data_IF_934397206539
#
_entry.id   IF_934397206539
#
_cell.length_a   1.000
_cell.length_b   1.000
_cell.length_c   1.000
_cell.angle_alpha   90.00
_cell.angle_beta   90.00
_cell.angle_gamma   90.00
#
_symmetry.space_group_name_H-M   'P 1'
#
loop_
_entity.id
_entity.type
_entity.pdbx_description
1 polymer ?
#
# COMPACT_ATOMS: atom_id res chain seq x y z
N UNK A 1 -2.08 70.12 -15.79
CA UNK A 1 -3.18 70.37 -16.27
C UNK A 1 -3.11 69.69 -17.84
N UNK A 2 -4.11 69.52 -18.69
CA UNK A 2 -5.34 68.32 -19.58
C UNK A 2 -4.48 67.47 -20.15
N UNK A 3 -5.41 66.51 -20.77
CA UNK A 3 -5.20 65.49 -21.41
C UNK A 3 -5.10 65.10 -22.86
N UNK A 4 -5.05 64.36 -23.27
CA UNK A 4 -5.24 63.78 -24.91
C UNK A 4 -4.54 64.57 -25.95
N UNK A 5 -4.37 64.00 -27.23
CA UNK A 5 -4.64 63.06 -27.88
C UNK A 5 -4.26 62.44 -29.38
N UNK A 6 -4.20 61.31 -29.87
CA UNK A 6 -4.36 60.43 -31.28
C UNK A 6 -2.82 60.32 -31.57
N UNK A 7 -2.59 59.65 -32.87
CA UNK A 7 -2.87 58.62 -33.62
C UNK A 7 -1.81 58.21 -34.70
N UNK A 8 -1.75 57.24 -35.54
CA UNK A 8 -1.76 56.46 -36.96
C UNK A 8 -0.05 57.26 -37.03
N UNK A 9 0.51 56.62 -38.13
CA UNK A 9 0.65 55.61 -39.13
C UNK A 9 1.92 55.77 -40.11
N UNK A 10 2.46 55.06 -40.83
CA UNK A 10 2.18 53.46 -41.38
C UNK A 10 3.20 52.96 -42.10
N UNK A 11 4.01 51.25 -42.22
CA UNK A 11 4.64 50.65 -42.92
C UNK A 11 4.41 49.48 -43.12
N UNK A 12 3.93 48.90 -44.30
CA UNK A 12 3.85 47.49 -44.58
C UNK A 12 4.78 47.42 -45.66
N UNK A 13 6.05 45.87 -45.67
CA UNK A 13 6.73 45.55 -46.38
C UNK A 13 7.14 43.70 -46.17
N UNK A 14 7.47 42.46 -46.66
CA UNK A 14 6.98 42.26 -47.71
C UNK A 14 7.52 41.23 -48.41
N UNK A 15 7.39 39.75 -47.87
CA UNK A 15 8.17 38.75 -48.54
C UNK A 15 6.88 37.82 -48.86
N UNK A 16 7.19 36.58 -50.02
CA UNK A 16 6.36 35.66 -49.67
C UNK A 16 7.46 34.70 -50.16
N UNK A 17 6.95 33.47 -50.76
CA UNK A 17 7.49 32.37 -51.54
C UNK A 17 8.93 32.09 -50.73
N UNK A 18 8.81 30.70 -50.07
CA UNK A 18 9.78 30.11 -50.14
C UNK A 18 9.08 28.58 -49.85
N UNK A 19 8.22 27.73 -50.47
CA UNK A 19 7.81 26.69 -50.16
C UNK A 19 8.20 25.55 -50.70
N UNK A 20 8.14 24.32 -50.72
CA UNK A 20 9.22 22.86 -51.12
C UNK A 20 10.33 22.90 -50.13
N UNK A 21 10.88 22.32 -48.71
CA UNK A 21 11.03 21.30 -48.16
C UNK A 21 11.48 20.70 -46.78
N UNK A 22 10.33 20.82 -46.48
CA UNK A 22 9.90 20.38 -44.99
C UNK A 22 8.32 19.57 -44.36
N UNK A 23 7.74 19.06 -45.91
CA UNK A 23 6.88 17.53 -45.53
C UNK A 23 7.04 17.02 -45.76
N UNK A 24 8.42 16.24 -45.65
CA UNK A 24 8.99 14.85 -45.92
C UNK A 24 9.60 14.17 -44.45
N UNK A 25 9.65 15.27 -43.47
CA UNK A 25 10.62 14.64 -42.07
C UNK A 25 9.35 14.57 -41.04
N UNK A 26 8.11 15.08 -40.94
CA UNK A 26 7.20 15.33 -40.63
C UNK A 26 6.26 13.70 -40.46
N UNK A 27 6.31 12.81 -41.85
CA UNK A 27 5.22 11.89 -42.26
C UNK A 27 5.88 10.57 -41.72
N UNK A 28 7.24 10.95 -41.50
CA UNK A 28 7.90 9.58 -41.11
C UNK A 28 7.86 9.31 -39.49
N UNK A 29 7.23 10.04 -38.53
CA UNK A 29 7.52 9.84 -37.04
C UNK A 29 5.88 9.61 -36.18
N UNK A 30 5.13 9.80 -37.44
CA UNK A 30 3.25 10.12 -37.02
C UNK A 30 2.70 8.91 -37.78
N UNK A 31 3.26 8.02 -38.78
CA UNK A 31 3.02 6.41 -38.62
C UNK A 31 2.70 5.36 -37.87
N UNK A 32 4.12 5.28 -37.68
CA UNK A 32 5.00 4.06 -36.31
C UNK A 32 4.45 4.73 -34.94
N UNK A 33 4.10 5.54 -34.86
CA UNK A 33 3.52 6.23 -33.68
C UNK A 33 1.91 5.74 -32.84
N UNK A 34 1.59 4.70 -33.87
CA UNK A 34 0.40 3.76 -33.05
C UNK A 34 1.04 3.04 -31.65
N UNK A 35 0.40 4.01 -30.63
CA UNK A 35 0.02 3.32 -28.82
C UNK A 35 -0.45 2.04 -29.17
N UNK A 36 0.18 1.14 -29.21
CA UNK A 36 0.17 -0.26 -29.40
C UNK A 36 -1.21 -1.17 -27.84
N UNK A 37 -1.96 -0.57 -28.04
CA UNK A 37 -3.04 -1.16 -26.98
C UNK A 37 -3.37 -2.45 -27.58
N UNK A 38 -2.90 -3.42 -25.94
CA UNK A 38 -2.83 -5.31 -26.23
C UNK A 38 -4.35 -4.96 -27.04
N UNK A 39 -4.55 -6.17 -28.06
CA UNK A 39 -5.81 -6.68 -27.62
C UNK A 39 -5.97 -7.56 -27.25
N UNK A 40 -7.54 -7.77 -26.03
CA UNK A 40 -7.82 -8.70 -25.59
C UNK A 40 -7.37 -10.32 -25.41
N UNK A 41 -6.87 -10.62 -26.41
CA UNK A 41 -6.35 -11.90 -26.63
C UNK A 41 -4.85 -11.13 -26.41
N UNK A 42 -4.32 -10.59 -26.36
CA UNK A 42 -2.80 -10.83 -25.81
C UNK A 42 -3.13 -10.70 -24.68
N UNK A 43 -3.31 -9.14 -24.03
CA UNK A 43 -3.85 -9.66 -22.15
C UNK A 43 -4.25 -10.66 -21.98
N UNK A 44 -5.03 -11.63 -22.27
CA UNK A 44 -5.49 -12.78 -21.77
C UNK A 44 -4.11 -13.79 -22.09
N UNK A 45 -3.40 -14.15 -23.05
CA UNK A 45 -2.51 -14.81 -22.63
C UNK A 45 -1.28 -14.19 -21.66
N UNK A 46 -1.47 -12.71 -21.69
CA UNK A 46 0.15 -12.33 -20.72
C UNK A 46 -0.52 -12.56 -18.85
N UNK A 47 -1.85 -12.11 -18.89
CA UNK A 47 -2.56 -12.82 -17.67
C UNK A 47 -2.35 -14.56 -17.36
N UNK A 48 -2.38 -15.09 -18.48
CA UNK A 48 -2.31 -16.86 -17.98
C UNK A 48 -0.93 -16.69 -17.70
N UNK A 49 -0.33 -16.44 -18.07
CA UNK A 49 1.33 -16.76 -17.99
C UNK A 49 2.16 -15.89 -16.58
N UNK A 50 0.96 -14.84 -15.93
CA UNK A 50 1.60 -14.28 -14.90
C UNK A 50 0.23 -15.17 -13.91
N UNK A 51 -0.47 -15.77 -14.31
CA UNK A 51 -1.19 -16.88 -12.77
C UNK A 51 -0.80 -17.94 -12.51
N UNK A 52 -0.80 -17.81 -11.40
CA UNK A 52 0.18 -19.04 -10.83
C UNK A 52 -0.72 -20.46 -11.19
N UNK A 53 0.36 -21.83 -10.81
CA UNK A 53 -0.07 -23.28 -11.70
C UNK A 53 -1.00 -23.56 -10.47
N UNK A 54 -1.57 -23.31 -8.94
CA UNK A 54 -2.26 -23.66 -8.55
C UNK A 54 -4.32 -23.03 -8.46
N UNK A 55 -4.14 -22.08 -9.75
CA UNK A 55 -5.28 -21.68 -10.60
C UNK A 55 -5.52 -22.81 -11.49
N UNK A 56 -6.31 -23.57 -11.28
CA UNK A 56 -6.64 -24.34 -12.26
C UNK A 56 -8.18 -24.35 -12.91
N UNK A 57 -8.45 -24.73 -13.89
CA UNK A 57 -10.33 -24.70 -14.38
C UNK A 57 -11.42 -25.10 -12.96
N UNK A 58 -11.13 -25.82 -12.23
CA UNK A 58 -11.20 -25.85 -10.92
C UNK A 58 -10.65 -25.72 -9.44
N UNK A 59 -11.66 -24.61 -9.47
CA UNK A 59 -10.72 -24.17 -7.98
C UNK A 59 -11.87 -24.21 -6.29
N UNK A 60 -12.52 -25.39 -6.54
CA UNK A 60 -13.24 -25.74 -5.29
C UNK A 60 -12.68 -25.79 -4.02
N UNK A 61 -11.46 -27.16 -4.00
CA UNK A 61 -10.52 -27.05 -3.32
C UNK A 61 -9.69 -25.83 -2.54
N UNK A 62 -9.22 -25.26 -3.83
CA UNK A 62 -8.43 -23.85 -3.29
C UNK A 62 -9.02 -23.37 -2.97
N UNK A 63 -10.43 -23.10 -3.09
CA UNK A 63 -11.83 -22.30 -2.48
C UNK A 63 -11.78 -22.65 -1.18
N UNK A 64 -12.05 -23.82 -0.49
CA UNK A 64 -12.50 -24.43 0.64
C UNK A 64 -11.20 -24.59 1.78
N UNK A 65 -9.31 -24.15 0.97
CA UNK A 65 -8.80 -24.12 1.74
C UNK A 65 -8.42 -22.44 2.02
N UNK A 66 -8.65 -21.69 1.29
CA UNK A 66 -8.45 -20.14 1.27
C UNK A 66 -9.46 -19.80 2.60
N UNK A 67 -11.37 -20.51 2.28
CA UNK A 67 -11.84 -20.09 3.49
C UNK A 67 -11.67 -20.62 5.04
N UNK A 68 -10.60 -21.42 5.03
CA UNK A 68 -10.22 -21.92 6.28
C UNK A 68 -8.25 -21.55 6.98
N UNK A 69 -8.26 -20.23 7.32
CA UNK A 69 -6.85 -19.72 7.76
C UNK A 69 -6.86 -20.30 8.93
N UNK A 70 -5.49 -20.14 9.58
CA UNK A 70 -5.81 -20.39 10.68
C UNK A 70 -5.75 -18.75 11.67
N UNK A 71 -6.65 -18.68 11.96
CA UNK A 71 -7.41 -17.11 12.64
C UNK A 71 -6.89 -16.93 14.33
N UNK A 72 -6.07 -15.85 14.73
CA UNK A 72 -6.00 -14.94 16.23
C UNK A 72 -7.44 -14.67 16.29
N UNK A 73 -7.64 -14.45 17.66
CA UNK A 73 -8.52 -13.53 17.93
C UNK A 73 -8.52 -11.38 17.24
N UNK A 74 -9.53 -11.26 17.05
CA UNK A 74 -9.64 -9.71 16.51
C UNK A 74 -9.23 -8.94 17.35
N UNK A 75 -9.02 -7.50 17.07
CA UNK A 75 -8.34 -6.50 17.59
C UNK A 75 -9.62 -5.84 18.55
N UNK A 76 -10.94 -5.92 17.63
CA UNK A 76 -11.89 -5.47 18.39
C UNK A 76 -12.35 -6.29 20.10
N UNK A 77 -11.51 -7.42 19.87
CA UNK A 77 -11.70 -7.90 20.94
C UNK A 77 -10.24 -7.95 22.11
N UNK A 78 -8.95 -7.54 21.33
CA UNK A 78 -7.76 -7.85 21.91
C UNK A 78 -7.09 -6.78 21.93
N UNK A 79 -7.08 -5.20 22.02
CA UNK A 79 -6.63 -4.18 21.64
C UNK A 79 -7.05 -3.50 22.65
N UNK A 80 -6.55 -3.44 24.15
CA UNK A 80 -6.63 -2.16 25.09
C UNK A 80 -6.28 -1.34 24.67
N UNK A 81 -7.38 -0.14 24.19
CA UNK A 81 -6.88 1.02 24.14
C UNK A 81 -6.46 2.22 25.27
N UNK A 82 -6.57 2.15 26.23
CA UNK A 82 -6.31 2.77 27.53
C UNK A 82 -4.82 2.32 27.70
N UNK A 83 -4.10 0.74 27.51
CA UNK A 83 -3.32 0.32 27.92
C UNK A 83 -2.05 1.05 26.80
N UNK A 84 -2.63 1.25 25.56
CA UNK A 84 -2.02 1.70 24.54
C UNK A 84 -1.45 3.12 24.80
N UNK A 85 -2.33 3.89 25.01
CA UNK A 85 -2.52 5.31 25.66
C UNK A 85 -1.50 5.37 27.01
N UNK A 86 -1.15 4.41 27.76
CA UNK A 86 -0.53 4.63 29.05
C UNK A 86 1.26 4.29 28.56
N UNK A 87 1.12 3.47 27.80
CA UNK A 87 2.61 3.11 27.40
C UNK A 87 2.90 4.11 26.38
N UNK A 88 2.22 4.97 25.31
CA UNK A 88 2.73 5.77 24.03
C UNK A 88 2.61 7.48 24.64
N UNK A 89 2.32 7.89 25.35
CA UNK A 89 2.21 8.90 26.07
C UNK A 89 2.93 8.77 27.58
N UNK A 90 3.66 7.62 27.46
CA UNK A 90 4.20 7.43 28.93
C UNK A 90 5.14 8.93 29.66
N UNK A 91 4.52 9.22 30.30
CA UNK A 91 5.38 10.63 31.09
C UNK A 91 5.19 11.88 30.41
N UNK A 92 4.14 12.18 29.20
CA UNK A 92 3.43 12.99 28.81
C UNK A 92 3.01 13.76 29.39
N UNK A 93 3.17 15.15 29.16
CA UNK A 93 2.34 16.25 30.51
C UNK A 93 0.77 17.17 29.17
N UNK A 94 -0.17 17.21 29.90
CA UNK A 94 -1.26 17.86 28.78
C UNK A 94 -1.74 17.58 28.26
N UNK A 95 -2.12 16.20 28.06
CA UNK A 95 -2.80 15.32 27.10
C UNK A 95 -4.34 15.66 27.29
N UNK A 96 -4.53 16.01 25.89
CA UNK A 96 -6.09 15.93 25.50
C UNK A 96 -6.66 15.02 24.95
N UNK A 97 -7.98 14.25 25.37
CA UNK A 97 -8.74 13.25 24.57
C UNK A 97 -10.03 14.08 24.04
N UNK A 98 -10.50 13.35 22.38
CA UNK A 98 -11.73 14.18 22.41
C UNK A 98 -11.90 12.69 21.28
N UNK A 99 -13.43 12.87 21.01
CA UNK A 99 -13.78 11.50 20.61
C UNK A 99 -13.91 10.85 21.54
N UNK A 100 -14.54 9.28 21.98
CA UNK A 100 -15.01 8.30 22.19
C UNK A 100 -14.15 7.19 21.92
N UNK A 101 -13.24 6.99 23.19
CA UNK A 101 -11.87 5.77 23.08
C UNK A 101 -12.81 4.53 23.54
N UNK A 102 -13.92 4.72 24.00
CA UNK A 102 -15.00 3.54 24.54
C UNK A 102 -15.10 2.19 23.52
N UNK A 103 -15.94 1.31 24.22
CA UNK A 103 -16.43 0.32 23.08
C UNK A 103 -17.33 0.71 21.55
N UNK A 104 -16.99 0.21 20.59
CA UNK A 104 -17.71 -0.11 18.97
C UNK A 104 -18.91 0.40 18.77
N UNK A 105 -19.24 1.12 17.65
CA UNK A 105 -18.23 1.56 16.89
C UNK A 105 -17.16 3.19 17.97
N UNK A 106 -15.89 3.01 17.37
CA UNK A 106 -15.10 4.15 18.18
C UNK A 106 -14.28 4.91 16.95
N UNK A 107 -14.46 5.98 17.94
CA UNK A 107 -13.29 7.03 17.09
C UNK A 107 -12.50 8.42 17.93
N UNK A 108 -11.64 8.32 18.51
CA UNK A 108 -10.76 9.07 19.43
C UNK A 108 -9.31 9.66 18.96
N UNK A 109 -9.24 11.12 19.24
CA UNK A 109 -8.10 11.54 18.87
C UNK A 109 -7.38 12.07 20.51
N UNK A 110 -5.97 11.33 20.61
CA UNK A 110 -5.24 11.99 21.52
C UNK A 110 -3.99 12.94 21.27
N UNK A 111 -3.84 13.90 22.11
CA UNK A 111 -3.11 14.96 21.89
C UNK A 111 -2.19 15.27 23.00
N UNK A 112 -0.36 15.26 22.64
CA UNK A 112 0.17 16.09 24.03
C UNK A 112 1.59 16.75 23.35
N UNK A 113 1.42 18.76 23.98
CA UNK A 113 2.09 19.58 23.26
C UNK A 113 1.08 20.18 21.46
N UNK A 114 1.80 20.78 20.78
CA UNK A 114 1.26 21.41 19.86
C UNK A 114 1.57 21.37 18.71
N UNK A 115 0.59 20.40 17.42
CA UNK A 115 1.19 20.46 16.43
C UNK A 115 1.83 21.65 15.61
N UNK A 116 1.15 22.59 15.67
CA UNK A 116 1.74 23.73 15.14
C UNK A 116 3.24 24.16 15.97
N UNK A 117 3.15 23.92 17.13
CA UNK A 117 4.27 24.53 18.02
C UNK A 117 5.83 23.74 18.02
N UNK A 118 7.04 24.55 17.89
CA UNK A 118 8.36 23.96 18.28
C UNK A 118 8.50 23.01 19.31
N UNK A 119 7.79 22.67 20.11
CA UNK A 119 7.99 21.69 21.18
C UNK A 119 7.65 20.39 20.92
N UNK A 120 8.11 19.79 21.77
CA UNK A 120 7.56 17.94 21.23
C UNK A 120 6.32 17.74 21.36
N UNK A 121 5.68 17.15 20.54
CA UNK A 121 3.97 16.98 20.42
C UNK A 121 4.56 15.28 20.04
N UNK A 122 2.97 14.92 20.30
CA UNK A 122 2.37 13.23 20.20
C UNK A 122 1.12 13.40 19.90
N UNK A 123 0.72 12.57 19.02
CA UNK A 123 -0.81 12.27 18.54
C UNK A 123 -1.07 11.30 18.66
N UNK A 124 -2.49 10.38 18.92
CA UNK A 124 -2.40 9.30 18.72
C UNK A 124 -4.36 9.21 18.20
N UNK A 125 -4.03 8.95 17.31
CA UNK A 125 -5.70 8.66 16.83
C UNK A 125 -6.05 6.75 16.61
N UNK A 126 -7.44 7.10 16.70
CA UNK A 126 -7.99 5.46 16.76
C UNK A 126 -9.21 5.62 16.28
N UNK A 127 -9.54 4.23 15.64
CA UNK A 127 -10.64 4.34 14.67
C UNK A 127 -11.38 3.07 14.22
N UNK A 128 -12.17 2.86 14.96
CA UNK A 128 -12.97 0.95 14.87
C UNK A 128 -14.38 1.62 14.39
N UNK A 129 -14.64 0.82 13.49
CA UNK A 129 -15.94 1.22 12.97
C UNK A 129 -16.99 -0.67 12.74
N UNK A 130 -15.93 -1.33 13.35
CA UNK A 130 -16.75 -2.71 13.48
C UNK A 130 -16.43 -3.70 12.54
N UNK A 131 -16.01 -3.24 11.67
CA UNK A 131 -15.72 -4.25 10.12
C UNK A 131 -13.78 -3.56 9.99
N UNK A 132 -13.33 -2.61 10.25
CA UNK A 132 -11.84 -2.30 10.22
C UNK A 132 -11.40 -1.28 11.54
N UNK A 133 -10.39 -2.41 12.03
CA UNK A 133 -9.32 -1.05 13.10
C UNK A 133 -8.37 -0.69 12.48
N UNK A 134 -8.23 1.24 12.89
CA UNK A 134 -6.81 1.39 12.31
C UNK A 134 -6.28 2.89 13.60
N UNK A 135 -5.05 2.60 13.44
CA UNK A 135 -4.40 3.10 14.79
C UNK A 135 -3.15 3.85 14.05
N UNK A 136 -3.19 5.33 14.80
CA UNK A 136 -1.83 5.94 14.15
C UNK A 136 -1.78 6.71 14.88
N UNK A 137 -0.75 6.52 16.06
CA UNK A 137 0.70 7.50 16.85
C UNK A 137 1.58 7.78 15.97
N UNK A 138 1.97 9.21 16.44
CA UNK A 138 2.99 9.76 15.68
C UNK A 138 3.55 10.60 17.20
N UNK A 139 5.05 10.50 16.90
CA UNK A 139 5.26 11.57 17.92
C UNK A 139 6.59 12.45 17.27
N UNK A 140 6.67 13.90 17.99
CA UNK A 140 7.83 14.57 17.33
C UNK A 140 8.76 15.12 18.53
N UNK A 141 10.07 15.68 17.84
CA UNK A 141 10.71 16.13 19.49
C UNK A 141 10.61 17.68 19.30
N UNK A 142 11.49 18.41 20.16
CA UNK A 142 10.93 19.76 19.64
C UNK A 142 12.14 20.13 18.72
N UNK A 143 11.76 20.98 17.92
CA UNK A 143 12.14 21.46 16.64
C UNK A 143 13.78 21.93 16.68
N UNK A 144 14.85 22.40 17.48
CA UNK A 144 15.91 22.52 17.45
C UNK A 144 16.97 21.72 18.04
N UNK A 145 16.36 20.26 17.92
CA UNK A 145 17.13 18.89 18.26
C UNK A 145 17.30 18.18 16.85
N UNK A 146 18.80 17.98 16.77
CA UNK A 146 19.08 17.09 15.38
C UNK A 146 18.47 15.89 15.78
N UNK A 147 18.46 15.08 14.81
CA UNK A 147 18.51 13.07 15.03
C UNK A 147 19.31 13.00 15.59
N UNK A 148 19.42 11.78 16.98
CA UNK A 148 20.31 11.59 17.27
C UNK A 148 20.86 10.28 16.68
N UNK A 149 21.53 9.45 17.05
CA UNK A 149 22.43 8.44 16.21
C UNK A 149 21.90 7.20 16.98
N UNK A 150 21.55 6.57 15.71
CA UNK A 150 20.82 5.20 16.27
C UNK A 150 21.68 3.93 16.26
N UNK A 151 21.72 3.82 17.66
CA UNK A 151 23.00 2.96 18.40
C UNK A 151 22.34 1.58 18.14
N UNK A 152 20.86 1.07 18.15
CA UNK A 152 20.29 -0.25 18.67
C UNK A 152 20.21 -0.85 17.10
N UNK A 153 20.81 -2.01 17.48
CA UNK A 153 21.13 -3.11 15.66
C UNK A 153 19.62 -3.25 15.65
N UNK A 154 19.57 -4.25 14.29
CA UNK A 154 18.55 -4.94 13.27
C UNK A 154 17.31 -5.52 14.62
N UNK A 155 18.64 -6.49 14.97
CA UNK A 155 17.91 -7.39 15.78
C UNK A 155 17.02 -7.11 16.93
N UNK A 156 17.61 -6.30 18.23
CA UNK A 156 17.47 -5.54 19.09
C UNK A 156 15.66 -4.63 18.75
N UNK A 157 15.97 -3.89 17.64
CA UNK A 157 14.80 -2.96 17.19
C UNK A 157 13.70 -4.20 16.80
N UNK A 158 14.03 -5.10 15.81
CA UNK A 158 13.32 -6.31 15.76
C UNK A 158 12.40 -6.90 16.98
N UNK A 159 13.41 -7.17 17.88
CA UNK A 159 12.98 -7.95 19.23
C UNK A 159 11.84 -7.16 19.77
N UNK A 160 12.48 -5.48 20.42
CA UNK A 160 11.80 -4.80 20.93
C UNK A 160 10.80 -4.70 19.93
N UNK A 161 10.01 -4.20 18.46
CA UNK A 161 9.16 -4.51 17.57
C UNK A 161 8.22 -5.69 18.12
N UNK A 162 8.18 -6.33 18.09
CA UNK A 162 7.49 -8.01 18.27
C UNK A 162 7.05 -8.06 19.93
N UNK A 163 8.33 -7.28 20.85
CA UNK A 163 7.48 -7.16 21.83
C UNK A 163 6.27 -6.10 22.34
N UNK A 164 6.50 -5.06 21.60
CA UNK A 164 5.67 -3.94 21.39
C UNK A 164 4.12 -4.18 20.99
N UNK A 165 4.20 -5.66 19.94
CA UNK A 165 2.82 -5.71 18.74
C UNK A 165 2.29 -6.89 20.03
N UNK A 166 2.87 -7.39 20.65
CA UNK A 166 2.07 -8.69 21.23
C UNK A 166 1.98 -8.07 22.75
N UNK A 167 2.70 -7.16 23.60
CA UNK A 167 2.49 -6.69 24.71
C UNK A 167 1.12 -5.48 24.45
N UNK A 168 1.66 -4.83 23.94
CA UNK A 168 0.52 -3.47 23.68
C UNK A 168 -0.63 -3.44 22.56
N UNK A 169 0.17 -3.59 21.23
CA UNK A 169 -1.19 -4.10 20.22
C UNK A 169 -2.25 -5.23 20.53
N UNK A 170 -1.84 -6.69 21.18
CA UNK A 170 -2.34 -7.48 21.22
C UNK A 170 -2.34 -8.28 20.26
N UNK A 171 -1.58 -8.34 19.01
CA UNK A 171 -1.08 -9.24 17.73
C UNK A 171 -1.40 -10.36 17.88
N UNK A 172 -2.40 -11.34 17.97
CA UNK A 172 -2.20 -12.80 17.73
C UNK A 172 -1.00 -12.47 16.93
N UNK A 173 0.00 -13.47 17.61
CA UNK A 173 1.59 -14.42 16.71
C UNK A 173 1.00 -14.88 14.66
N UNK A 174 -0.05 -15.36 15.21
CA UNK A 174 -0.44 -16.05 13.79
C UNK A 174 -1.09 -15.27 12.49
N UNK A 175 -1.41 -13.82 12.86
CA UNK A 175 -1.56 -12.50 11.59
C UNK A 175 -0.16 -12.08 11.65
N UNK A 176 1.11 -12.26 12.31
CA UNK A 176 2.46 -11.70 11.94
C UNK A 176 3.54 -12.66 10.48
N UNK A 177 3.59 -12.36 9.46
CA UNK A 177 4.63 -12.92 8.79
C UNK A 177 5.44 -13.13 9.25
N UNK A 178 6.12 -15.07 9.52
CA UNK A 178 7.56 -15.48 9.48
C UNK A 178 8.15 -15.45 8.28
N UNK A 179 9.79 -14.66 8.54
CA UNK A 179 10.42 -14.62 7.41
C UNK A 179 10.96 -15.84 6.78
N UNK A 180 11.19 -16.72 5.56
CA UNK A 180 11.34 -18.37 5.19
C UNK A 180 12.90 -18.28 6.07
N UNK A 181 12.80 -19.38 6.81
CA UNK A 181 15.00 -19.74 7.13
C UNK A 181 16.28 -19.24 6.04
N UNK A 182 15.49 -19.36 4.92
CA UNK A 182 16.71 -19.40 3.69
C UNK A 182 16.49 -17.95 2.99
N UNK A 183 15.93 -16.71 3.82
CA UNK A 183 16.04 -15.46 3.44
C UNK A 183 17.35 -14.66 4.19
N UNK A 184 17.96 -14.07 2.90
CA UNK A 184 19.18 -13.05 3.14
C UNK A 184 19.24 -12.60 4.17
N UNK A 185 17.94 -11.12 4.03
CA UNK A 185 17.47 -10.66 4.95
C UNK A 185 16.63 -10.61 6.39
N UNK A 186 16.91 -11.69 7.26
CA UNK A 186 15.48 -12.43 7.74
C UNK A 186 15.33 -11.37 8.58
N UNK A 187 15.59 -10.34 8.33
CA UNK A 187 14.61 -9.52 9.79
C UNK A 187 13.65 -8.02 8.45
N UNK A 188 12.67 -7.77 8.46
CA UNK A 188 11.89 -6.75 8.41
C UNK A 188 12.22 -5.43 8.37
N UNK A 189 13.54 -5.57 8.75
CA UNK A 189 13.87 -3.91 9.68
C UNK A 189 14.46 -3.08 8.20
N UNK A 190 14.67 -1.80 8.33
CA UNK A 190 14.71 -0.67 7.14
C UNK A 190 15.45 0.42 8.32
N UNK A 191 17.01 0.43 8.00
CA UNK A 191 17.36 1.57 8.73
C UNK A 191 17.28 3.13 7.58
N UNK A 192 16.78 4.04 8.26
CA UNK A 192 17.40 5.49 7.59
C UNK A 192 18.43 6.06 7.98
N UNK A 193 19.15 6.86 7.02
CA UNK A 193 20.67 7.14 7.33
C UNK A 193 20.81 8.65 7.09
N UNK A 194 21.16 9.57 8.29
CA UNK A 194 21.43 11.02 7.54
C UNK A 194 22.66 11.10 7.17
N UNK A 195 22.96 11.33 5.77
CA UNK A 195 23.86 11.76 5.03
C UNK A 195 24.53 13.00 4.69
N UNK A 196 25.43 13.44 5.56
CA UNK A 196 26.17 14.98 5.73
C UNK A 196 27.06 14.61 4.79
N UNK A 197 27.24 15.69 3.28
CA UNK A 197 28.78 15.84 2.86
C UNK A 197 28.81 17.42 3.05
N UNK A 198 30.62 16.99 3.17
CA UNK A 198 31.16 17.97 3.24
C UNK A 198 32.45 17.84 2.51
N UNK A 199 33.03 19.23 1.80
CA UNK A 199 34.50 18.92 1.33
C UNK A 199 35.38 19.41 1.84
N UNK A 200 36.65 18.29 1.68
CA UNK A 200 37.92 18.73 2.75
C UNK A 200 38.93 19.63 1.94
N UNK A 201 39.76 20.24 2.92
CA UNK A 201 40.74 21.44 2.44
C UNK A 201 41.72 20.67 1.20
N UNK A 202 41.27 20.17 0.50
CA UNK A 202 41.74 19.42 -1.23
C UNK A 202 40.79 19.53 -2.45
N UNK A 203 39.62 19.92 -1.70
CA UNK A 203 38.45 19.80 -3.16
C UNK A 203 37.33 18.24 -2.85
N UNK A 204 38.09 17.26 -1.62
CA UNK A 204 37.67 15.79 -1.78
C UNK A 204 36.03 15.83 -0.96
N UNK A 205 34.66 15.65 -1.91
CA UNK A 205 33.74 15.59 -1.24
C UNK A 205 33.82 14.59 -0.61
N UNK A 206 33.82 14.38 1.03
CA UNK A 206 33.44 13.63 1.81
C UNK A 206 32.05 13.39 2.30
N UNK A 207 31.29 11.97 2.13
CA UNK A 207 29.93 12.06 2.74
C UNK A 207 30.16 10.93 3.86
N UNK A 208 29.73 11.67 5.45
CA UNK A 208 29.24 10.57 5.97
C UNK A 208 27.99 10.78 6.60
N UNK A 209 28.01 8.74 6.81
CA UNK A 209 26.21 8.58 7.30
C UNK A 209 26.03 7.89 8.41
N UNK A 210 25.25 8.75 8.98
CA UNK A 210 25.07 8.46 10.40
C UNK A 210 23.61 7.66 10.63
N UNK A 211 23.17 6.17 10.80
CA UNK A 211 22.05 5.94 11.60
C UNK A 211 21.05 7.08 12.21
N UNK A 212 19.96 7.44 11.92
CA UNK A 212 18.97 8.00 12.60
C UNK A 212 17.92 7.50 12.96
N UNK A 213 17.14 6.34 12.55
CA UNK A 213 16.07 5.69 12.97
C UNK A 213 15.81 4.46 11.94
N UNK A 214 14.85 3.33 12.80
CA UNK A 214 14.76 2.29 11.93
C UNK A 214 13.34 2.09 12.23
N UNK A 215 13.12 1.26 11.19
CA UNK A 215 11.43 1.02 10.40
C UNK A 215 11.24 -0.20 10.47
N UNK A 216 10.18 -0.86 11.06
CA UNK A 216 9.76 -2.26 11.17
C UNK A 216 8.57 -2.47 10.50
N UNK A 217 7.90 -3.19 9.44
CA UNK A 217 7.00 -3.54 8.49
C UNK A 217 6.22 -4.44 8.11
N UNK A 218 5.35 -4.71 8.66
CA UNK A 218 4.26 -6.11 8.06
C UNK A 218 3.21 -5.53 8.10
N UNK A 219 2.86 -6.72 6.54
CA UNK A 219 2.04 -6.91 5.68
C UNK A 219 1.01 -8.07 6.91
N UNK A 220 0.14 -7.70 7.04
CA UNK A 220 -0.85 -8.68 8.09
C UNK A 220 -1.36 -9.93 6.85
N UNK A 221 -1.35 -11.18 7.57
CA UNK A 221 -1.51 -12.01 6.81
C UNK A 221 -1.98 -13.72 7.66
N UNK A 222 -1.93 -14.59 6.89
CA UNK A 222 -2.27 -16.02 7.37
C UNK A 222 -1.55 -16.89 7.64
N UNK A 223 -1.70 -18.07 8.13
CA UNK A 223 -1.48 -19.82 8.16
C UNK A 223 -2.23 -19.70 7.27
N UNK A 224 -2.26 -20.53 6.25
CA UNK A 224 -3.40 -21.48 5.40
C UNK A 224 -2.52 -22.95 5.33
N UNK A 225 -3.41 -24.25 5.43
CA UNK A 225 -3.01 -25.52 5.42
C UNK A 225 -2.62 -25.85 3.99
N UNK A 226 -1.61 -25.94 3.39
CA UNK A 226 -1.10 -26.41 1.88
C UNK A 226 -0.52 -25.12 1.41
N UNK A 227 -0.84 -24.11 1.46
CA UNK A 227 -0.76 -22.84 0.75
C UNK A 227 0.39 -22.11 1.38
N UNK A 228 0.13 -22.18 2.41
CA UNK A 228 1.94 -21.54 3.53
C UNK A 228 0.85 -20.56 3.77
N UNK A 229 2.05 -19.25 3.74
CA UNK A 229 1.77 -18.17 4.14
C UNK A 229 0.81 -17.05 3.01
N UNK A 230 -0.31 -16.85 3.82
CA UNK A 230 -1.25 -15.84 2.37
C UNK A 230 -1.74 -14.46 3.04
N UNK A 231 -1.14 -13.62 2.40
CA UNK A 231 -1.36 -11.75 2.24
C UNK A 231 -2.95 -11.81 3.24
N UNK A 232 -3.43 -10.88 3.77
CA UNK A 232 -4.43 -10.80 4.37
C UNK A 232 -4.63 -8.82 4.70
N UNK A 233 -5.66 -8.59 5.39
CA UNK A 233 -5.97 -7.36 4.51
C UNK A 233 -5.60 -6.60 5.96
N UNK A 234 -4.51 -5.96 6.32
CA UNK A 234 -4.06 -5.08 7.61
C UNK A 234 -2.73 -4.70 7.24
N UNK A 235 -2.30 -3.61 7.79
CA UNK A 235 -0.61 -3.46 7.75
C UNK A 235 -0.10 -2.89 9.09
N UNK A 236 1.09 -2.65 9.62
CA UNK A 236 1.60 -2.65 10.87
C UNK A 236 2.87 -2.18 10.51
N UNK A 237 2.81 -1.16 10.91
CA UNK A 237 4.18 -0.80 10.92
C UNK A 237 4.72 0.33 11.98
N UNK A 238 6.05 0.00 12.76
CA UNK A 238 6.60 0.56 13.84
C UNK A 238 7.71 1.46 13.29
N UNK A 239 8.33 2.87 13.66
CA UNK A 239 9.30 3.53 13.75
C UNK A 239 10.26 3.61 14.74
N UNK A 240 11.45 3.49 14.93
CA UNK A 240 11.86 3.90 16.26
C UNK A 240 13.11 4.87 16.04
N UNK A 241 13.53 5.93 16.84
CA UNK A 241 14.86 6.60 16.65
C UNK A 241 15.46 6.02 18.07
N UNK A 242 16.43 7.31 18.22
CA UNK A 242 17.42 6.81 19.27
C UNK A 242 16.91 7.53 20.85
N UNK A 243 15.62 7.82 20.79
CA UNK A 243 14.38 7.96 22.08
C UNK A 243 13.91 6.76 22.13
N UNK A 244 13.36 5.86 21.01
CA UNK A 244 12.63 4.77 21.70
C UNK A 244 11.31 4.86 20.20
N UNK A 245 10.26 4.12 20.34
CA UNK A 245 9.54 4.53 19.80
C UNK A 245 8.69 5.45 19.34
N UNK A 246 8.90 6.47 17.46
CA UNK A 246 8.33 7.59 17.49
C UNK A 246 6.96 7.65 16.70
N UNK A 247 6.85 6.48 15.61
CA UNK A 247 5.65 6.35 15.14
C UNK A 247 4.99 4.64 15.04
N UNK A 248 3.62 4.59 15.08
CA UNK A 248 3.27 3.30 15.14
C UNK A 248 1.92 3.48 14.59
N UNK A 249 1.93 2.29 13.65
CA UNK A 249 0.11 2.83 12.94
C UNK A 249 0.30 1.09 12.65
N UNK A 250 -1.26 1.14 12.78
CA UNK A 250 -1.91 -0.04 11.97
C UNK A 250 -3.20 0.32 11.63
N UNK A 251 -3.22 0.02 10.25
CA UNK A 251 -4.00 0.77 8.71
C UNK A 251 -4.98 -0.71 8.42
N UNK A 252 -6.08 -0.40 7.80
CA UNK A 252 -6.53 -1.16 7.00
C UNK A 252 -7.31 -2.92 7.57
N UNK A 253 -6.84 -2.49 9.06
CA UNK A 253 -6.99 -4.13 10.49
C UNK A 253 -8.39 -4.78 10.11
N UNK A 254 -9.01 -5.53 9.47
CA UNK A 254 -9.99 -5.99 9.36
C UNK A 254 -10.76 -6.56 10.09
N UNK A 255 -11.65 -6.96 10.93
CA UNK A 255 -12.23 -7.82 11.50
C UNK A 255 -12.31 -9.28 10.45
N UNK A 256 -12.40 -10.61 11.22
CA UNK A 256 -12.22 -11.62 10.67
C UNK A 256 -13.32 -12.79 11.01
N UNK A 257 -14.02 -12.15 12.08
CA UNK A 257 -15.38 -13.20 12.55
C UNK A 257 -16.20 -13.55 11.88
N UNK A 258 -16.58 -12.59 10.76
CA UNK A 258 -17.39 -12.94 9.59
C UNK A 258 -17.47 -13.62 8.56
N UNK A 259 -15.82 -13.88 8.36
CA UNK A 259 -14.85 -14.14 7.05
C UNK A 259 -15.66 -15.60 6.54
N UNK A 260 -15.97 -15.76 4.99
CA UNK A 260 -16.23 -16.80 4.71
C UNK A 260 -17.41 -17.26 5.02
N UNK A 261 -18.54 -16.98 6.42
CA UNK A 261 -19.97 -17.43 6.11
C UNK A 261 -20.52 -17.43 5.03
N UNK A 262 -20.51 -16.63 4.20
CA UNK A 262 -21.42 -16.52 3.20
C UNK A 262 -20.70 -17.34 1.76
N UNK A 263 -20.03 -17.58 1.67
CA UNK A 263 -19.12 -17.92 0.61
C UNK A 263 -18.89 -19.30 0.38
N UNK A 264 -19.64 -19.87 -0.77
CA UNK A 264 -19.78 -21.29 -1.00
C UNK A 264 -18.49 -21.63 -2.00
N UNK A 265 -17.46 -22.64 -1.44
CA UNK A 265 -16.24 -22.78 -2.31
C UNK A 265 -16.72 -23.40 -3.93
N UNK A 266 -17.76 -23.78 -3.80
CA UNK A 266 -18.48 -24.75 -5.46
C UNK A 266 -18.47 -23.35 -6.55
N UNK A 267 -18.68 -21.98 -5.58
CA UNK A 267 -18.62 -20.99 -6.65
C UNK A 267 -17.42 -20.21 -7.16
N UNK A 268 -16.43 -21.02 -6.81
CA UNK A 268 -14.96 -20.76 -6.75
C UNK A 268 -15.03 -20.70 -8.74
N UNK A 269 -14.55 -19.62 -9.37
CA UNK A 269 -13.93 -19.07 -10.45
C UNK A 269 -13.04 -19.90 -11.24
N UNK A 270 -13.11 -21.10 -12.58
CA UNK A 270 -12.26 -21.62 -13.23
C UNK A 270 -10.42 -20.54 -13.51
N UNK A 271 -10.08 -21.36 -13.85
CA UNK A 271 -8.70 -19.91 -14.50
C UNK A 271 -9.16 -19.41 -15.85
N UNK A 272 -9.91 -20.13 -16.32
CA UNK A 272 -10.87 -19.37 -17.74
C UNK A 272 -11.53 -17.99 -17.42
N UNK A 273 -12.30 -18.18 -16.29
CA UNK A 273 -13.10 -16.86 -16.04
C UNK A 273 -12.08 -16.00 -15.67
N UNK A 274 -11.34 -16.41 -14.81
CA UNK A 274 -10.62 -15.19 -13.94
C UNK A 274 -10.12 -14.88 -15.23
N UNK A 275 -8.62 -15.69 -15.85
CA UNK A 275 -8.27 -14.36 -17.51
C UNK A 275 -9.28 -13.96 -18.12
N UNK A 276 -10.45 -14.40 -18.12
CA UNK A 276 -11.19 -13.27 -18.82
C UNK A 276 -11.94 -11.92 -18.21
N UNK A 277 -12.12 -12.30 -17.05
CA UNK A 277 -12.66 -10.86 -15.85
C UNK A 277 -11.61 -10.41 -16.06
N UNK A 278 -9.96 -10.19 -15.45
CA UNK A 278 -8.82 -9.56 -15.57
C UNK A 278 -8.92 -8.87 -16.79
N UNK A 279 -9.08 -9.45 -18.23
CA UNK A 279 -8.47 -9.06 -19.72
C UNK A 279 -9.45 -7.72 -19.22
N UNK A 280 -10.84 -7.78 -19.04
CA UNK A 280 -11.86 -7.09 -19.31
C UNK A 280 -11.91 -5.96 -18.20
N UNK A 281 -11.44 -5.99 -17.42
CA UNK A 281 -10.93 -5.36 -16.69
C UNK A 281 -9.50 -4.31 -17.33
N UNK A 282 -8.55 -4.73 -17.39
CA UNK A 282 -7.63 -3.34 -17.77
C UNK A 282 -8.20 -3.39 -19.04
N UNK A 283 -8.54 -3.67 -20.28
CA UNK A 283 -9.52 -3.12 -21.32
C UNK A 283 -10.55 -2.17 -20.99
N UNK A 284 -10.91 -2.08 -19.71
CA UNK A 284 -11.80 -0.98 -19.34
C UNK A 284 -11.52 0.33 -18.54
N UNK A 285 -9.96 -0.48 -18.01
CA UNK A 285 -9.12 0.90 -16.87
C UNK A 285 -8.64 1.42 -18.07
N UNK A 286 -8.75 1.50 -19.60
CA UNK A 286 -7.90 2.00 -20.45
C UNK A 286 -6.31 1.29 -20.48
N UNK A 287 -5.64 0.55 -19.52
CA UNK A 287 -4.31 0.01 -19.34
C UNK A 287 -3.94 -1.21 -20.36
N UNK A 288 -3.81 -0.08 -21.43
CA UNK A 288 -3.71 -0.64 -23.06
C UNK A 288 -2.19 -1.33 -23.18
N UNK A 289 -0.85 -0.74 -22.45
CA UNK A 289 0.03 -1.50 -22.12
C UNK A 289 0.98 -2.02 -21.25
N UNK A 290 0.24 -3.12 -21.06
CA UNK A 290 1.26 -4.32 -20.22
C UNK A 290 2.02 -4.99 -20.67
N UNK A 291 3.56 -5.06 -19.75
CA UNK A 291 4.89 -5.52 -20.23
C UNK A 291 4.82 -7.21 -19.17
N UNK A 292 3.92 -7.03 -18.14
CA UNK A 292 4.46 -7.98 -17.40
C UNK A 292 2.78 -8.09 -16.29
N UNK A 293 1.85 -9.29 -15.64
CA UNK A 293 1.43 -9.25 -15.45
C UNK A 293 1.61 -10.44 -14.42
N UNK A 294 1.62 -10.43 -12.79
CA UNK A 294 2.18 -11.46 -11.80
C UNK A 294 1.06 -11.57 -10.80
N UNK A 295 0.85 -12.35 -10.09
CA UNK A 295 -0.24 -12.50 -9.52
C UNK A 295 -0.27 -13.69 -8.09
N UNK A 296 -0.84 -13.68 -7.34
CA UNK A 296 -0.68 -14.15 -5.67
C UNK A 296 -2.14 -14.44 -5.05
N UNK A 297 -2.32 -15.24 -4.71
CA UNK A 297 -3.60 -15.48 -3.73
C UNK A 297 -3.39 -14.71 -2.11
N UNK A 298 -4.55 -13.95 -1.81
CA UNK A 298 -4.46 -13.09 -0.99
C UNK A 298 -6.20 -13.12 -0.30
N UNK A 299 -5.93 -12.66 0.96
CA UNK A 299 -7.21 -12.17 1.67
C UNK A 299 -7.35 -10.66 1.59
N UNK A 300 -9.01 -10.08 0.96
CA UNK A 300 -8.96 -8.94 1.30
C UNK A 300 -10.32 -8.21 1.76
N UNK A 301 -10.23 -7.33 2.07
CA UNK A 301 -11.67 -6.57 1.89
C UNK A 301 -12.09 -5.61 0.49
N UNK A 302 -12.67 -5.87 0.13
CA UNK A 302 -13.00 -5.06 -0.71
C UNK A 302 -13.91 -3.78 -1.12
N UNK A 303 -13.99 -2.28 -1.49
CA UNK A 303 -14.74 -1.25 -1.34
C UNK A 303 -16.07 -1.89 -1.28
N UNK A 304 -16.81 -1.96 0.30
CA UNK A 304 -18.09 -1.92 0.24
C UNK A 304 -18.27 -3.34 0.64
N UNK A 305 -17.09 -4.28 1.15
CA UNK A 305 -17.49 -5.31 1.60
C UNK A 305 -17.48 -5.35 3.36
N UNK A 306 -18.59 -6.02 3.73
CA UNK A 306 -18.84 -5.69 5.15
C UNK A 306 -17.80 -7.16 6.03
N UNK A 307 -17.45 -7.79 5.20
CA UNK A 307 -16.40 -9.12 5.40
C UNK A 307 -15.19 -9.17 4.82
N UNK A 308 -13.71 -9.59 4.76
CA UNK A 308 -12.72 -9.78 4.02
C UNK A 308 -13.16 -11.31 3.11
N UNK A 309 -12.51 -11.24 2.07
CA UNK A 309 -12.96 -12.65 1.11
C UNK A 309 -11.82 -12.87 0.37
N UNK A 310 -11.86 -14.31 0.15
CA UNK A 310 -10.28 -14.90 -1.15
C UNK A 310 -10.55 -13.86 -2.06
N UNK A 311 -9.24 -13.65 -2.23
CA UNK A 311 -8.98 -12.61 -3.98
C UNK A 311 -7.42 -13.27 -4.44
N UNK A 312 -7.49 -13.10 -6.49
CA UNK A 312 -6.67 -13.26 -6.56
C UNK A 312 -6.21 -12.19 -6.76
N UNK A 313 -5.17 -10.69 -6.18
CA UNK A 313 -4.53 -9.94 -6.20
C UNK A 313 -3.44 -9.63 -7.29
N UNK A 314 -3.13 -8.80 -8.70
CA UNK A 314 -2.69 -9.38 -9.48
C UNK A 314 -1.76 -7.66 -9.73
N UNK A 315 -0.51 -7.62 -10.01
CA UNK A 315 0.11 -6.37 -10.09
C UNK A 315 0.59 -6.57 -11.87
N UNK A 316 0.40 -5.39 -11.95
CA UNK A 316 0.42 -5.31 -14.08
C UNK A 316 1.32 -4.06 -13.76
N UNK A 317 2.58 -4.13 -14.45
CA UNK A 317 3.56 -3.16 -15.23
C UNK A 317 3.02 -2.46 -16.33
N UNK A 318 2.84 -1.42 -16.52
CA UNK A 318 2.77 -0.58 -17.81
C UNK A 318 4.79 -0.39 -17.87
N UNK A 319 5.06 -0.30 -19.25
CA UNK A 319 6.41 -0.07 -19.17
C UNK A 319 6.30 1.76 -19.97
N UNK A 320 7.22 2.56 -19.76
CA UNK A 320 7.73 3.83 -20.58
C UNK A 320 8.37 2.80 -21.72
N UNK A 321 7.93 3.34 -22.94
CA UNK A 321 8.40 3.11 -24.31
C UNK A 321 9.63 3.25 -24.43
N UNK A 322 10.34 4.34 -23.68
CA UNK A 322 10.97 5.16 -23.90
C UNK A 322 12.62 4.47 -23.34
N UNK A 323 12.71 3.26 -22.87
CA UNK A 323 13.66 2.59 -21.47
C UNK A 323 14.39 1.93 -22.24
N UNK A 324 16.03 1.00 -22.52
CA UNK A 324 16.64 0.13 -22.98
C UNK A 324 16.45 -1.18 -22.02
N UNK A 325 16.90 -2.22 -22.47
CA UNK A 325 16.57 -3.36 -21.70
C UNK A 325 17.53 -3.72 -20.78
N UNK A 326 18.78 -2.55 -20.40
CA UNK A 326 19.05 -2.92 -19.29
C UNK A 326 18.50 -1.79 -18.21
N UNK A 327 17.74 -0.43 -18.50
CA UNK A 327 17.43 0.28 -17.75
C UNK A 327 15.87 -0.17 -17.43
N UNK A 328 15.04 -1.01 -18.33
CA UNK A 328 14.17 -1.78 -17.84
C UNK A 328 14.53 -2.99 -17.11
N UNK A 329 15.66 -3.89 -16.73
CA UNK A 329 15.95 -4.48 -16.05
C UNK A 329 16.01 -3.92 -14.48
N UNK A 330 16.58 -2.67 -14.56
CA UNK A 330 16.41 -2.37 -13.08
C UNK A 330 15.06 -1.33 -12.61
N UNK A 331 14.59 -0.93 -14.04
CA UNK A 331 13.04 -0.44 -13.26
C UNK A 331 12.07 -1.94 -12.92
N UNK A 332 12.52 -2.14 -11.67
CA UNK A 332 11.41 -2.67 -10.72
C UNK A 332 10.70 -1.46 -10.15
N UNK A 333 9.82 -1.29 -11.38
CA UNK A 333 9.00 -0.04 -10.85
C UNK A 333 7.74 -0.55 -9.80
N UNK A 334 7.88 0.18 -8.43
CA UNK A 334 6.72 0.02 -7.47
C UNK A 334 5.17 0.67 -7.65
N UNK A 335 5.41 0.97 -9.63
CA UNK A 335 4.34 1.52 -9.73
C UNK A 335 3.14 0.86 -10.83
N UNK A 336 3.27 0.01 -10.39
CA UNK A 336 2.20 -1.01 -11.43
C UNK A 336 0.69 -1.22 -10.53
N UNK A 337 -0.36 -1.28 -11.31
CA UNK A 337 -1.41 -1.57 -10.97
C UNK A 337 -1.72 -2.49 -10.11
N UNK A 338 -2.65 -2.18 -9.18
CA UNK A 338 -2.87 -3.58 -8.21
C UNK A 338 -4.38 -3.48 -8.22
N UNK A 339 -4.89 -4.61 -8.95
CA UNK A 339 -6.41 -5.23 -8.90
C UNK A 339 -6.46 -6.74 -7.86
N UNK A 340 -7.78 -6.22 -7.29
CA UNK A 340 -8.30 -7.76 -6.48
C UNK A 340 -9.20 -8.27 -7.37
N UNK A 341 -9.39 -9.59 -7.68
CA UNK A 341 -10.45 -10.10 -7.97
C UNK A 341 -10.79 -11.33 -7.40
N UNK A 342 -12.07 -11.36 -6.60
CA UNK A 342 -12.86 -12.25 -5.55
C UNK A 342 -12.83 -13.37 -6.25
N UNK A 343 -11.99 -14.24 -5.57
CA UNK A 343 -11.72 -16.16 -6.31
C UNK A 343 -13.21 -16.83 -6.51
N UNK A 344 -14.08 -16.42 -4.99
CA UNK A 344 -15.26 -17.01 -5.21
C UNK A 344 -16.88 -16.11 -5.95
N UNK A 345 -17.79 -16.61 -6.78
CA UNK A 345 -18.65 -15.59 -6.72
C UNK A 345 -19.52 -15.77 -5.90
N UNK A 346 -19.74 -14.30 -5.23
CA UNK A 346 -20.56 -14.49 -4.52
C UNK A 346 -22.12 -14.49 -4.86
N UNK A 347 -22.79 -15.49 -4.31
CA UNK A 347 -24.33 -15.63 -5.13
C UNK A 347 -24.72 -14.78 -4.56
N UNK A 348 -25.91 -13.96 -6.38
CA UNK A 348 -26.65 -12.84 -5.99
C UNK A 348 -27.90 -13.30 -4.64
N UNK A 349 -27.46 -12.20 -3.97
CA UNK A 349 -28.82 -11.32 -2.86
C UNK A 349 -30.06 -11.43 -3.38
N UNK A 350 -30.90 -12.69 -3.87
CA UNK A 350 -32.52 -12.37 -3.77
C UNK A 350 -32.81 -11.64 -2.93
N UNK A 351 -33.25 -10.39 -3.18
CA UNK A 351 -33.70 -9.64 -2.54
C UNK A 351 -35.06 -10.19 -2.47
N UNK A 352 -35.51 -11.07 -2.44
CA UNK A 352 -37.31 -11.26 -2.55
C UNK A 352 -37.94 -10.04 -1.78
N UNK A 353 -38.65 -9.52 -2.21
CA UNK A 353 -39.17 -8.12 -1.75
C UNK A 353 -40.92 -9.20 -1.63
N UNK A 354 -41.09 -9.43 -0.69
CA UNK A 354 -42.22 -9.99 -0.51
C UNK A 354 -43.33 -8.48 -0.20
N UNK A 355 -43.81 -8.48 -1.43
CA UNK A 355 -45.03 -7.47 -1.03
C UNK A 355 -45.88 -7.73 -0.42
N UNK A 356 -45.95 -7.10 1.03
CA UNK A 356 -46.58 -7.47 2.55
C UNK A 356 -48.12 -6.31 1.52
N UNK A 357 -49.19 -7.32 1.02
CA UNK A 357 -50.13 -7.02 1.43
C UNK A 357 -51.00 -6.03 3.00
#
# INVERSE_FOLDING_TARGET
MTIKNTFLQFALTGIGLSLLTQTALAQINEADRQEKILSKAALSRLISAGLPETITENNTELAAVLLKPKLGDPLSKTLNIDHVIETVFENARDIKKSGNCSILPSKCEITAGDINGKEAFSILNYENNGTQTQLRFVKRGSADQLPETMKIDDREVFEQAMAFVDNVFKIAPENIPKPPSSAKNRLPVKTVNLSVSSEDKRGQRRTETTPVEKFVQFQRGFQVETLGWVPGPGELALQYDAKGLNVAVIQGWSSMEEYGRNLNPRNAKSRSTLIEEIASRFQREGIGHLSSARSHLAITQLPGDESPIPVLRIYAAAQPNDLTEEEQAKVVSSAGVVMDIALIREEERNFDFEESE
#
